data_IF_652830642844
#
_entry.id   IF_652830642844
#
_cell.length_a   1.000
_cell.length_b   1.000
_cell.length_c   1.000
_cell.angle_alpha   90.00
_cell.angle_beta   90.00
_cell.angle_gamma   90.00
#
_symmetry.space_group_name_H-M   'P 1'
#
loop_
_entity.id
_entity.type
_entity.pdbx_description
1 polymer ?
#
# COMPACT_ATOMS: atom_id res chain seq x y z
N UNK A 1 6.95 17.74 -3.31
CA UNK A 1 7.94 16.51 -4.44
C UNK A 1 6.86 14.68 -4.30
N UNK A 2 6.19 14.46 -4.62
CA UNK A 2 5.57 13.55 -4.68
C UNK A 2 5.96 12.35 -6.24
N UNK A 3 7.02 11.65 -5.25
CA UNK A 3 7.88 10.60 -6.27
C UNK A 3 6.77 9.76 -6.71
N UNK A 4 7.09 9.70 -8.16
CA UNK A 4 6.76 9.08 -8.86
C UNK A 4 6.01 7.48 -8.20
N UNK A 5 4.41 7.79 -8.50
CA UNK A 5 3.60 6.52 -8.24
C UNK A 5 3.67 5.68 -9.59
N UNK A 6 4.28 4.16 -8.89
CA UNK A 6 4.08 3.00 -10.19
C UNK A 6 3.17 3.05 -11.07
N UNK A 7 3.32 1.77 -12.31
CA UNK A 7 1.90 1.84 -13.15
C UNK A 7 1.01 0.70 -12.63
N UNK A 8 0.97 0.46 -11.43
CA UNK A 8 -0.19 -0.24 -10.86
C UNK A 8 -1.20 0.83 -10.40
N UNK A 9 -2.52 0.22 -10.73
CA UNK A 9 -4.12 1.15 -10.07
C UNK A 9 -4.22 1.65 -8.79
N UNK A 10 -3.32 1.19 -7.82
CA UNK A 10 -3.41 1.91 -6.41
C UNK A 10 -2.30 3.18 -5.99
N UNK A 11 -1.27 3.30 -7.14
CA UNK A 11 -0.52 4.71 -7.07
C UNK A 11 0.95 4.07 -6.22
N UNK A 12 1.58 2.92 -5.84
CA UNK A 12 2.27 2.71 -5.09
C UNK A 12 3.62 2.95 -5.67
N UNK A 13 4.22 3.58 -4.96
CA UNK A 13 5.96 4.20 -4.70
C UNK A 13 6.92 2.86 -4.27
N UNK A 14 7.62 2.29 -4.44
CA UNK A 14 8.77 1.55 -3.97
C UNK A 14 9.10 1.31 -2.79
N UNK A 15 8.98 2.39 -1.97
CA UNK A 15 9.00 2.40 -0.39
C UNK A 15 7.43 1.93 -0.06
N UNK A 16 6.45 1.76 -0.70
CA UNK A 16 5.77 1.35 -0.11
C UNK A 16 5.39 -0.12 -0.40
N UNK A 17 6.26 -0.42 -1.03
CA UNK A 17 6.32 -2.12 -0.75
C UNK A 17 6.61 -2.86 0.00
N UNK A 18 7.51 -2.18 1.09
CA UNK A 18 7.69 -2.88 2.48
C UNK A 18 6.79 -2.44 3.78
N UNK A 19 5.86 -1.71 3.36
CA UNK A 19 4.41 -1.41 4.28
C UNK A 19 3.47 -2.60 3.83
N UNK A 20 3.57 -2.67 2.31
CA UNK A 20 2.71 -3.90 1.67
C UNK A 20 2.80 -5.28 1.88
N UNK A 21 4.09 -5.22 2.06
CA UNK A 21 4.66 -7.10 1.90
C UNK A 21 4.32 -7.46 3.57
N UNK A 22 4.82 -6.66 4.46
CA UNK A 22 4.26 -7.43 6.14
C UNK A 22 2.45 -7.83 6.33
N UNK A 23 1.73 -6.82 5.86
CA UNK A 23 0.12 -7.23 6.62
C UNK A 23 -0.15 -8.33 5.20
N UNK A 24 0.59 -8.39 3.93
CA UNK A 24 0.08 -9.44 2.94
C UNK A 24 0.52 -10.60 3.85
N UNK A 25 1.94 -10.90 4.23
CA UNK A 25 2.53 -12.19 4.73
C UNK A 25 1.77 -12.25 5.98
N UNK A 26 1.48 -11.72 7.05
CA UNK A 26 0.72 -11.92 8.34
C UNK A 26 -1.00 -11.86 8.35
N UNK A 27 -1.67 -11.74 6.99
CA UNK A 27 -2.80 -11.52 7.18
C UNK A 27 -3.63 -10.51 8.41
N UNK A 28 -2.71 -9.60 8.22
CA UNK A 28 -2.95 -8.59 9.12
C UNK A 28 -3.55 -7.21 8.72
N UNK A 29 -4.40 -5.82 9.04
CA UNK A 29 -5.01 -5.06 8.65
C UNK A 29 -3.77 -3.45 8.73
N UNK A 30 -3.93 -3.01 7.44
CA UNK A 30 -2.55 -1.59 7.13
C UNK A 30 -3.24 -0.86 8.10
N UNK A 31 -2.83 0.06 8.55
CA UNK A 31 -3.38 1.17 9.17
C UNK A 31 -2.00 1.85 7.77
N UNK A 32 -3.25 3.22 7.15
CA UNK A 32 -2.84 4.02 5.98
C UNK A 32 -3.23 5.04 6.12
N UNK A 33 -2.90 6.26 5.87
CA UNK A 33 -3.58 7.50 5.78
C UNK A 33 -3.65 8.01 4.26
N UNK A 34 -4.32 8.67 3.77
CA UNK A 34 -4.91 8.80 2.54
C UNK A 34 -5.63 7.53 2.28
N UNK A 35 -5.56 7.51 -0.06
CA UNK A 35 -6.48 6.41 -0.12
C UNK A 35 -4.99 5.57 -1.32
N UNK A 36 -4.33 5.43 -0.81
CA UNK A 36 -2.83 5.04 -1.34
C UNK A 36 -2.65 3.01 -1.11
N UNK A 37 -3.26 2.51 -0.03
CA UNK A 37 -3.35 1.26 -0.38
C UNK A 37 -5.25 0.95 -0.36
N UNK A 38 -6.08 2.06 -0.31
CA UNK A 38 -7.90 1.75 -0.72
C UNK A 38 -7.61 0.79 -2.14
N UNK A 39 -7.45 0.48 -3.26
CA UNK A 39 -7.35 0.07 -4.24
C UNK A 39 -6.51 -1.40 -4.02
N UNK A 40 -5.91 -1.87 -3.06
CA UNK A 40 -5.07 -3.49 -2.48
C UNK A 40 -5.97 -3.94 -2.18
N UNK A 41 -5.57 -5.33 -2.19
CA UNK A 41 -5.93 -6.57 -1.69
C UNK A 41 -5.84 -6.76 -0.37
N UNK A 42 -5.35 -5.70 0.58
CA UNK A 42 -4.79 -5.81 1.88
C UNK A 42 -6.17 -5.58 2.83
N UNK A 43 -6.61 -5.75 3.87
CA UNK A 43 -7.39 -5.42 4.61
C UNK A 43 -7.01 -3.81 5.35
N UNK A 44 -7.60 -3.18 5.62
CA UNK A 44 -7.44 -1.60 6.19
C UNK A 44 -7.85 -2.06 7.37
N UNK A 45 -7.01 -1.05 8.40
CA UNK A 45 -7.60 -1.21 10.07
C UNK A 45 -8.49 0.33 10.59
#
# INVERSE_FOLDING_TARGET
MKLRQGRHPAGLNYGDCFSYALPRKHNEPLLFKGDDFSRTDIEVA
#
